data_IF_960313359410
#
_entry.id   IF_960313359410
#
_cell.length_a   1.000
_cell.length_b   1.000
_cell.length_c   1.000
_cell.angle_alpha   90.00
_cell.angle_beta   90.00
_cell.angle_gamma   90.00
#
_symmetry.space_group_name_H-M   'P 1'
#
loop_
_entity.id
_entity.type
_entity.pdbx_description
1 polymer ?
#
# COMPACT_ATOMS: atom_id res chain seq x y z
N UNK A 1 15.62 3.26 20.70
CA UNK A 1 15.75 1.75 20.77
C UNK A 1 14.50 1.70 20.05
N UNK A 2 14.74 1.21 18.82
CA UNK A 2 13.68 0.41 18.34
C UNK A 2 12.88 -0.92 18.94
N UNK A 3 11.97 -1.54 19.92
CA UNK A 3 11.40 -2.32 20.16
C UNK A 3 11.21 -2.91 19.01
N UNK A 4 11.50 -4.04 18.01
CA UNK A 4 10.31 -4.22 17.10
C UNK A 4 9.46 -5.22 17.58
N UNK A 5 8.18 -5.12 17.96
CA UNK A 5 7.18 -6.05 18.16
C UNK A 5 7.28 -7.36 17.08
N UNK A 6 7.42 -8.69 17.62
CA UNK A 6 7.35 -9.62 16.57
C UNK A 6 6.05 -9.24 15.72
N UNK A 7 5.99 -9.65 14.29
CA UNK A 7 4.51 -9.61 13.83
C UNK A 7 3.71 -10.28 14.34
N UNK A 8 3.65 -11.54 15.20
CA UNK A 8 2.45 -12.03 16.38
C UNK A 8 2.56 -11.16 17.21
N UNK A 9 3.47 -10.27 18.10
CA UNK A 9 2.50 -9.18 19.01
C UNK A 9 2.09 -8.33 18.18
N UNK A 10 2.57 -7.73 17.11
CA UNK A 10 2.00 -6.35 16.30
C UNK A 10 0.54 -6.67 15.65
N UNK A 11 0.35 -7.71 14.98
CA UNK A 11 -1.15 -8.53 14.74
C UNK A 11 -1.87 -8.67 15.62
N UNK A 12 -1.28 -9.20 16.80
CA UNK A 12 -2.44 -8.54 18.04
C UNK A 12 -3.15 -7.29 18.45
N UNK A 13 -2.00 -7.07 18.38
CA UNK A 13 -1.96 -5.15 18.71
C UNK A 13 -2.72 -5.00 17.90
N UNK A 14 -2.72 -5.26 16.60
CA UNK A 14 -3.16 -4.28 15.40
C UNK A 14 -5.54 -4.90 15.52
N UNK A 15 -5.41 -5.80 15.96
CA UNK A 15 -6.30 -6.60 16.02
C UNK A 15 -7.42 -5.67 17.37
N UNK A 16 -6.46 -5.51 18.11
CA UNK A 16 -7.15 -4.68 19.72
C UNK A 16 -7.49 -3.26 19.69
N UNK A 17 -6.03 -2.60 18.54
CA UNK A 17 -6.79 -1.28 18.71
C UNK A 17 -7.93 -0.65 17.45
N UNK A 18 -7.96 0.91 17.59
CA UNK A 18 -9.19 1.22 16.42
C UNK A 18 -8.68 1.92 15.21
N UNK A 19 -9.07 2.34 14.53
CA UNK A 19 -9.19 2.69 13.24
C UNK A 19 -7.43 3.54 13.18
N UNK A 20 -8.28 4.46 14.28
CA UNK A 20 -7.36 5.98 14.34
C UNK A 20 -5.77 5.55 14.47
N UNK A 21 -5.56 4.61 15.43
CA UNK A 21 -4.51 4.29 16.27
C UNK A 21 -3.52 3.38 15.47
N UNK A 22 -4.39 2.66 14.39
CA UNK A 22 -3.55 2.22 13.43
C UNK A 22 -3.13 3.08 12.43
N UNK A 23 -4.14 3.95 11.66
CA UNK A 23 -3.52 4.98 10.91
C UNK A 23 -2.48 6.10 11.73
N UNK A 24 -2.16 6.29 13.05
CA UNK A 24 -1.41 6.95 13.19
C UNK A 24 0.12 5.83 12.87
N UNK A 25 0.04 4.47 13.66
CA UNK A 25 0.90 3.74 13.12
C UNK A 25 1.85 3.75 12.00
N UNK A 26 0.83 3.67 10.70
CA UNK A 26 0.93 3.09 9.67
C UNK A 26 1.74 4.45 8.98
N UNK A 27 0.91 5.55 9.32
CA UNK A 27 2.10 7.18 8.97
C UNK A 27 2.86 7.24 9.66
N UNK A 28 3.41 6.60 10.87
CA UNK A 28 4.95 6.78 11.16
C UNK A 28 5.70 5.09 10.80
N UNK A 29 5.34 4.73 10.77
CA UNK A 29 6.22 3.31 9.75
C UNK A 29 6.32 4.15 8.59
N UNK A 30 5.03 4.53 7.80
CA UNK A 30 5.39 5.32 6.23
C UNK A 30 6.77 6.60 6.03
N UNK A 31 6.29 7.09 7.10
CA UNK A 31 7.58 8.46 7.04
C UNK A 31 9.13 7.56 7.66
N UNK A 32 8.62 6.79 8.96
CA UNK A 32 10.51 5.76 8.95
C UNK A 32 10.73 5.35 7.54
N UNK A 33 10.36 5.12 6.89
CA UNK A 33 10.18 4.14 5.52
C UNK A 33 10.80 5.11 4.63
N UNK A 34 10.42 6.19 4.45
CA UNK A 34 10.59 7.79 3.53
C UNK A 34 11.89 8.52 4.20
N UNK A 35 12.41 8.17 5.28
CA UNK A 35 14.21 8.61 5.93
C UNK A 35 15.26 7.93 4.88
N UNK A 36 15.21 6.77 4.03
CA UNK A 36 15.88 6.15 3.53
C UNK A 36 15.79 6.24 2.08
N UNK A 37 14.43 7.27 1.39
CA UNK A 37 14.55 7.32 0.10
C UNK A 37 14.51 6.70 -0.92
N UNK A 38 14.74 6.38 -2.41
CA UNK A 38 14.80 5.63 -3.67
C UNK A 38 15.62 4.00 -3.19
N UNK A 39 16.84 4.41 -3.16
CA UNK A 39 17.52 3.58 -2.70
C UNK A 39 18.63 3.74 -1.17
N UNK A 40 18.06 2.94 -0.81
CA UNK A 40 18.65 2.82 0.64
C UNK A 40 19.99 1.76 0.82
N UNK A 41 21.02 2.57 1.62
CA UNK A 41 22.25 1.68 1.64
C UNK A 41 22.24 0.18 1.96
N UNK A 42 23.00 -0.36 1.97
CA UNK A 42 23.03 -2.11 2.39
C UNK A 42 22.86 -2.49 3.58
N UNK A 43 23.29 -1.38 4.61
CA UNK A 43 22.73 -1.76 6.38
C UNK A 43 21.38 -1.20 6.55
N UNK A 44 20.63 -0.58 5.58
CA UNK A 44 19.07 -0.49 6.05
C UNK A 44 17.84 -1.18 5.22
N UNK A 45 18.68 -1.93 4.34
CA UNK A 45 18.03 -2.69 3.93
C UNK A 45 16.84 -3.94 4.89
N UNK A 46 17.72 -4.41 5.88
CA UNK A 46 16.61 -5.22 6.47
C UNK A 46 15.99 -4.00 7.38
N UNK A 47 16.35 -3.01 7.34
CA UNK A 47 15.38 -2.35 8.13
C UNK A 47 14.48 -1.89 7.79
N UNK A 48 14.30 -1.36 6.00
CA UNK A 48 12.89 -1.00 5.04
C UNK A 48 12.27 -2.17 5.47
N UNK A 49 12.68 -3.15 5.25
CA UNK A 49 12.11 -5.22 5.33
C UNK A 49 11.44 -5.05 6.62
N UNK A 50 11.82 -4.68 7.33
CA UNK A 50 10.96 -5.16 8.62
C UNK A 50 9.63 -3.83 8.86
N UNK A 51 10.56 -2.70 8.48
CA UNK A 51 8.91 -1.05 8.33
C UNK A 51 7.69 -1.74 7.42
N UNK A 52 8.42 -1.97 6.02
CA UNK A 52 7.26 -3.02 5.37
C UNK A 52 6.43 -3.73 5.64
N UNK A 53 7.21 -5.05 6.43
CA UNK A 53 6.37 -6.27 7.16
C UNK A 53 5.73 -5.74 7.66
N UNK A 54 6.15 -4.47 8.98
CA UNK A 54 5.20 -4.12 10.25
C UNK A 54 3.90 -3.58 9.06
N UNK A 55 4.20 -2.34 8.53
CA UNK A 55 2.89 -1.90 7.62
C UNK A 55 2.23 -3.15 7.04
N UNK A 56 2.56 -3.91 6.47
CA UNK A 56 1.49 -5.39 5.79
C UNK A 56 0.40 -5.27 7.29
N UNK A 57 1.30 -5.89 8.11
CA UNK A 57 0.78 -6.92 9.37
C UNK A 57 -0.09 -5.56 9.80
N UNK A 58 0.18 -4.31 10.24
CA UNK A 58 -1.36 -3.35 10.77
C UNK A 58 -1.81 -3.22 10.07
N UNK A 59 -2.03 -3.21 8.64
CA UNK A 59 -2.92 -2.96 7.57
C UNK A 59 -4.08 -3.71 7.45
N UNK A 60 -5.28 -3.07 7.86
CA UNK A 60 -6.84 -3.74 7.44
C UNK A 60 -7.76 -3.40 6.35
N UNK A 61 -8.44 -3.61 6.14
CA UNK A 61 -9.50 -3.19 5.38
C UNK A 61 -9.82 -1.19 5.28
N UNK A 62 -10.02 -1.27 6.17
CA UNK A 62 -10.11 0.19 6.35
C UNK A 62 -9.06 1.58 6.30
N UNK A 63 -8.17 1.08 6.27
CA UNK A 63 -6.69 1.76 6.27
C UNK A 63 -6.11 1.47 4.43
N UNK A 64 -6.63 0.25 4.08
CA UNK A 64 -5.61 0.01 2.92
C UNK A 64 -5.92 0.79 1.66
N UNK A 65 -6.76 1.15 1.40
CA UNK A 65 -6.96 2.68 0.45
C UNK A 65 -5.98 4.01 0.68
N UNK A 66 -5.88 4.34 1.99
CA UNK A 66 -5.03 5.37 2.29
C UNK A 66 -3.71 4.83 2.18
N UNK A 67 -3.17 3.67 2.73
CA UNK A 67 -1.92 3.27 2.80
C UNK A 67 -1.56 3.26 1.41
N UNK A 68 -2.06 3.12 0.44
CA UNK A 68 -2.05 2.78 -0.95
C UNK A 68 -1.90 3.77 -1.80
N UNK A 69 -2.84 4.70 -1.69
CA UNK A 69 -2.67 6.06 -2.23
C UNK A 69 -1.52 6.70 -1.60
N UNK A 70 -0.62 6.79 -0.06
CA UNK A 70 0.30 7.41 0.21
C UNK A 70 1.64 6.48 -0.12
N UNK A 71 1.47 5.41 -0.38
CA UNK A 71 2.61 4.65 -0.95
C UNK A 71 3.04 4.99 -2.55
N UNK A 72 2.07 5.27 -2.85
CA UNK A 72 2.11 5.68 -4.35
C UNK A 72 2.40 6.85 -4.94
N UNK A 73 2.18 8.36 -3.88
CA UNK A 73 2.83 9.45 -3.88
C UNK A 73 4.00 9.70 -3.64
N UNK A 74 4.05 8.60 -2.71
CA UNK A 74 5.68 8.40 -2.32
C UNK A 74 6.70 7.96 -2.99
N UNK A 75 6.20 7.08 -3.70
CA UNK A 75 6.55 6.50 -4.65
C UNK A 75 7.33 7.39 -6.10
N UNK A 76 6.03 7.69 -6.66
CA UNK A 76 6.47 9.48 -7.57
C UNK A 76 7.28 10.39 -6.96
N UNK A 77 7.13 10.41 -6.37
CA UNK A 77 8.62 11.82 -5.41
C UNK A 77 9.45 11.00 -5.28
N UNK A 78 9.82 9.84 -5.22
CA UNK A 78 11.24 8.96 -5.04
C UNK A 78 12.01 8.90 -3.35
N UNK A 79 10.38 8.82 -2.92
CA UNK A 79 10.96 9.35 -1.17
C UNK A 79 10.76 7.55 -0.48
N UNK A 80 10.30 6.74 -1.64
CA UNK A 80 9.77 5.56 -0.94
C UNK A 80 10.74 4.50 -1.43
N UNK A 81 11.25 3.56 -0.79
CA UNK A 81 12.20 2.48 -1.26
C UNK A 81 10.98 1.48 -2.02
N UNK A 82 11.46 0.77 -3.19
CA UNK A 82 10.75 0.46 -4.38
C UNK A 82 10.22 -0.90 -3.31
N UNK A 83 11.08 -1.87 -2.52
CA UNK A 83 10.98 -2.77 -1.89
C UNK A 83 9.48 -2.51 -1.29
N UNK A 84 9.59 -1.10 -0.34
CA UNK A 84 8.36 -1.40 0.56
C UNK A 84 6.57 -1.54 -0.58
N UNK A 85 6.51 -1.26 -1.83
CA UNK A 85 5.76 -1.51 -2.24
C UNK A 85 5.39 -3.26 -2.33
N UNK A 86 6.11 -4.40 -2.02
CA UNK A 86 6.05 -5.57 -1.89
C UNK A 86 4.98 -6.25 -1.05
N UNK A 87 5.06 -5.15 -0.06
CA UNK A 87 4.38 -4.98 0.94
C UNK A 87 3.29 -4.38 1.11
N UNK A 88 2.49 -3.84 0.40
CA UNK A 88 1.57 -2.98 0.40
C UNK A 88 0.90 -3.63 -0.45
N UNK A 89 1.50 -4.57 -1.68
CA UNK A 89 0.44 -5.58 -2.49
C UNK A 89 0.21 -6.99 -1.44
N UNK A 90 1.10 -7.23 -0.55
CA UNK A 90 0.99 -8.40 0.43
C UNK A 90 -0.55 -7.43 1.34
N UNK A 91 -0.47 -6.56 1.71
CA UNK A 91 -1.80 -6.02 2.63
C UNK A 91 -2.77 -5.89 1.74
N UNK A 92 -2.25 -5.46 0.03
CA UNK A 92 -4.12 -5.49 -0.80
C UNK A 92 -4.53 -7.10 -0.54
N UNK A 93 -3.96 -7.80 -0.46
CA UNK A 93 -3.86 -9.42 -1.51
C UNK A 93 -4.58 -10.07 0.07
N UNK A 94 -4.21 -9.37 1.68
CA UNK A 94 -4.70 -9.75 2.84
C UNK A 94 -6.20 -9.34 2.82
N UNK A 95 -6.66 -7.98 2.41
CA UNK A 95 -7.47 -6.73 2.73
C UNK A 95 -8.33 -6.58 2.19
N UNK A 96 -8.23 -6.90 0.71
CA UNK A 96 -9.02 -5.62 -0.80
C UNK A 96 -10.23 -6.36 -0.98
N UNK A 97 -10.60 -8.01 -0.54
CA UNK A 97 -11.15 -8.40 -0.36
C UNK A 97 -12.72 -7.86 0.49
N UNK A 98 -12.05 -7.10 1.56
CA UNK A 98 -13.27 -7.02 2.66
C UNK A 98 -13.29 -5.08 2.37
N UNK A 99 -12.87 -4.68 1.22
CA UNK A 99 -12.99 -3.38 0.88
C UNK A 99 -14.14 -2.60 0.21
N UNK A 100 -15.16 -2.13 0.78
CA UNK A 100 -16.42 -1.58 -0.12
C UNK A 100 -16.22 -1.22 -1.59
N UNK A 101 -16.73 -1.76 -2.38
CA UNK A 101 -16.69 -1.60 -3.50
C UNK A 101 -16.59 -0.39 -4.76
N UNK A 102 -17.45 0.48 -3.64
CA UNK A 102 -17.13 1.99 -3.84
C UNK A 102 -15.72 2.40 -3.70
N UNK A 103 -14.80 2.05 -2.54
CA UNK A 103 -14.14 2.57 -2.38
C UNK A 103 -12.94 1.56 -3.31
N UNK A 104 -13.26 0.15 -3.08
CA UNK A 104 -11.67 -0.11 -4.22
C UNK A 104 -11.92 0.59 -5.50
N UNK A 105 -13.15 1.32 -6.22
CA UNK A 105 -13.86 2.20 -7.36
C UNK A 105 -12.54 3.56 -7.28
N UNK A 106 -13.24 4.14 -5.97
CA UNK A 106 -11.87 5.38 -5.89
C UNK A 106 -10.44 5.63 -5.90
N UNK A 107 -10.18 4.05 -5.04
CA UNK A 107 -8.81 3.70 -5.17
C UNK A 107 -8.12 3.50 -6.24
N UNK A 108 -8.63 3.09 -7.31
CA UNK A 108 -8.24 2.52 -8.52
C UNK A 108 -7.94 3.53 -8.90
N UNK A 109 -9.60 4.62 -9.22
CA UNK A 109 -9.02 6.07 -10.22
C UNK A 109 -8.02 6.94 -9.37
N UNK A 110 -7.94 6.90 -8.60
CA UNK A 110 -6.70 7.72 -7.62
C UNK A 110 -5.26 7.19 -8.05
N UNK A 111 -4.99 5.95 -7.82
CA UNK A 111 -4.05 5.93 -7.99
C UNK A 111 -4.00 5.84 -9.71
N UNK A 112 -4.51 5.51 -10.81
CA UNK A 112 -4.61 6.21 -11.99
C UNK A 112 -4.26 7.52 -12.28
N UNK A 113 -4.39 8.34 -11.75
CA UNK A 113 -4.66 9.84 -11.50
C UNK A 113 -2.87 9.97 -10.93
N UNK A 114 -2.73 9.27 -9.53
CA UNK A 114 -1.14 9.60 -9.41
C UNK A 114 -0.07 9.14 -10.71
N UNK A 115 0.03 7.96 -10.89
CA UNK A 115 0.95 7.80 -12.06
C UNK A 115 0.79 8.41 -13.48
N UNK A 116 -0.82 8.69 -14.07
CA UNK A 116 -0.72 9.36 -15.06
C UNK A 116 -0.32 10.82 -14.98
N UNK A 117 -0.62 11.55 -13.97
CA UNK A 117 0.24 12.74 -13.46
C UNK A 117 1.63 12.90 -13.26
N UNK A 118 2.07 12.02 -12.87
CA UNK A 118 3.81 11.81 -12.44
C UNK A 118 4.33 11.29 -14.14
N UNK A 119 3.67 10.40 -15.05
CA UNK A 119 4.17 9.85 -16.46
C UNK A 119 4.44 11.76 -17.36
N UNK A 120 2.97 12.44 -17.29
CA UNK A 120 2.68 13.71 -17.93
C UNK A 120 3.92 14.44 -17.82
N UNK A 121 4.58 14.33 -15.94
CA UNK A 121 5.58 15.48 -15.71
C UNK A 121 6.98 14.84 -15.90
N UNK A 122 6.90 13.94 -16.33
CA UNK A 122 8.24 13.37 -16.23
C UNK A 122 9.64 13.82 -16.78
N UNK A 123 10.43 13.68 -16.15
CA UNK A 123 11.87 14.00 -16.89
C UNK A 123 12.49 12.39 -17.16
N UNK A 124 13.17 12.20 -17.89
CA UNK A 124 14.06 11.36 -18.35
C UNK A 124 14.63 10.51 -17.39
N UNK A 125 15.62 11.51 -16.13
CA UNK A 125 15.63 10.53 -15.40
C UNK A 125 14.79 10.22 -14.12
N UNK A 126 13.31 10.57 -14.13
CA UNK A 126 11.79 10.16 -13.19
C UNK A 126 11.47 8.88 -13.88
N UNK A 127 11.96 8.54 -15.47
CA UNK A 127 11.46 7.34 -16.24
C UNK A 127 12.57 6.48 -15.72
N UNK A 128 13.76 6.30 -15.80
CA UNK A 128 14.76 5.44 -15.34
C UNK A 128 14.31 4.93 -13.63
N UNK A 129 13.55 5.97 -12.69
CA UNK A 129 13.20 5.65 -11.71
C UNK A 129 11.95 4.58 -11.62
N UNK A 130 11.13 5.37 -12.49
CA UNK A 130 9.91 4.57 -12.52
C UNK A 130 10.05 3.21 -12.35
N UNK A 131 10.60 2.71 -13.31
CA UNK A 131 11.39 1.07 -13.51
C UNK A 131 11.21 0.27 -12.48
N UNK A 132 12.10 0.60 -11.57
CA UNK A 132 12.34 -0.14 -10.54
C UNK A 132 10.74 -0.03 -9.69
N UNK A 133 9.51 0.81 -9.59
CA UNK A 133 8.52 0.36 -8.96
C UNK A 133 7.57 -0.65 -10.14
N UNK A 134 8.09 -0.59 -10.91
CA UNK A 134 6.72 -1.00 -12.26
C UNK A 134 6.52 -2.21 -11.81
N UNK A 135 6.98 -3.43 -11.34
CA UNK A 135 6.59 -4.75 -11.02
C UNK A 135 5.51 -4.83 -10.07
N UNK A 136 5.85 -3.69 -8.90
CA UNK A 136 5.41 -3.87 -7.17
C UNK A 136 3.85 -2.63 -7.56
N UNK A 137 4.19 -1.75 -8.69
CA UNK A 137 2.87 -1.34 -9.11
C UNK A 137 1.64 -1.84 -9.81
N UNK A 138 2.37 -2.37 -10.61
CA UNK A 138 1.42 -3.36 -11.55
C UNK A 138 0.75 -5.17 -10.70
N UNK A 139 1.61 -5.38 -9.52
CA UNK A 139 1.44 -6.19 -8.97
C UNK A 139 0.12 -5.44 -8.02
N UNK A 140 0.57 -4.48 -7.32
CA UNK A 140 -0.69 -3.90 -6.45
C UNK A 140 -1.57 -3.49 -7.98
N UNK A 141 -1.72 -2.65 -8.60
CA UNK A 141 -3.02 -2.96 -9.41
C UNK A 141 -3.84 -3.64 -9.81
N UNK A 142 -3.00 -4.92 -10.24
CA UNK A 142 -3.90 -6.10 -10.22
C UNK A 142 -4.02 -6.58 -9.12
N UNK A 143 -4.37 -6.95 -8.52
CA UNK A 143 -4.78 -7.33 -7.03
C UNK A 143 -5.31 -6.57 -6.58
N UNK A 144 -5.64 -4.97 -6.67
CA UNK A 144 -6.74 -4.16 -6.13
C UNK A 144 -8.08 -4.52 -7.24
N UNK A 145 -7.34 -4.28 -8.65
CA UNK A 145 -8.36 -5.10 -9.41
C UNK A 145 -8.94 -6.39 -9.88
N UNK A 146 -8.91 -7.48 -9.26
CA UNK A 146 -9.41 -8.72 -9.27
C UNK A 146 -10.20 -8.23 -7.85
N UNK A 147 -9.91 -7.94 -6.83
CA UNK A 147 -10.87 -7.31 -6.04
C UNK A 147 -12.34 -6.43 -6.42
N UNK A 148 -12.04 -5.86 -6.99
CA UNK A 148 -12.62 -4.98 -7.72
C UNK A 148 -13.67 -5.49 -8.65
N UNK A 149 -13.20 -6.13 -9.17
CA UNK A 149 -14.25 -7.05 -10.19
C UNK A 149 -14.94 -8.36 -9.42
N UNK A 150 -14.72 -8.57 -8.28
CA UNK A 150 -14.72 -9.81 -7.61
C UNK A 150 -16.14 -8.92 -7.03
N UNK A 151 -15.99 -7.73 -6.08
CA UNK A 151 -17.22 -7.05 -5.55
C UNK A 151 -18.21 -6.84 -6.52
N UNK A 152 -17.48 -6.60 -7.91
CA UNK A 152 -18.51 -6.12 -8.77
C UNK A 152 -19.71 -7.31 -8.96
N UNK A 153 -19.19 -8.61 -9.57
CA UNK A 153 -19.72 -9.65 -9.31
C UNK A 153 -20.66 -9.82 -8.54
N UNK A 154 -20.16 -10.14 -7.36
CA UNK A 154 -21.06 -9.92 -6.17
C UNK A 154 -22.20 -9.30 -6.04
N UNK A 155 -22.13 -7.84 -6.12
CA UNK A 155 -23.14 -6.72 -6.18
C UNK A 155 -24.16 -7.03 -7.74
N UNK A 156 -23.66 -7.94 -8.61
CA UNK A 156 -24.54 -7.88 -9.62
C UNK A 156 -25.31 -9.50 -9.51
N UNK A 157 -25.16 -10.69 -8.64
CA UNK A 157 -25.52 -11.83 -8.25
C UNK A 157 -26.78 -11.35 -6.89
N UNK A 158 -26.33 -9.74 -6.25
CA UNK A 158 -27.19 -10.15 -4.99
C UNK A 158 -28.77 -9.61 -5.45
N UNK A 159 -29.51 -11.50 -5.12
CA UNK A 159 -30.90 -11.45 -5.74
C UNK A 159 -31.56 -10.72 -4.84
N UNK A 160 -32.59 -9.90 -5.54
CA UNK A 160 -33.40 -8.95 -5.71
C UNK A 160 -34.31 -9.21 -3.87
N UNK A 161 -34.05 -8.84 -3.16
CA UNK A 161 -34.91 -9.39 -1.90
C UNK A 161 -36.15 -8.49 -2.27
N UNK A 162 -37.34 -9.79 -2.99
CA UNK A 162 -38.67 -9.52 -2.89
C UNK A 162 -39.36 -10.12 -1.92
#
# INVERSE_FOLDING_TARGET
MFSALSKFELSKWSQSVDTNTRREMLNSLTAAAQRWGFAPTEEYLLLVELLGVQMSTVCHATELCVLASMCARACVSATLPPAVLRHIVRAAEKCAAEVPFDQLGHLLRELGIIWWEARTKATESDIERYDAYAPHTAGLLLTLHRAFVEAAFSLSYTPEKG
#
